data_IF_081572262128
#
_entry.id   IF_081572262128
#
_cell.length_a   1.000
_cell.length_b   1.000
_cell.length_c   1.000
_cell.angle_alpha   90.00
_cell.angle_beta   90.00
_cell.angle_gamma   90.00
#
_symmetry.space_group_name_H-M   'P 1'
#
loop_
_entity.id
_entity.type
_entity.pdbx_description
1 polymer ?
#
# COMPACT_ATOMS: atom_id res chain seq x y z
N UNK A 1 14.95 -9.39 -24.41
CA UNK A 1 14.94 -8.64 -23.78
C UNK A 1 13.86 -9.82 -22.57
N UNK A 2 14.19 -9.77 -21.30
CA UNK A 2 13.22 -10.32 -20.67
C UNK A 2 12.17 -8.98 -20.03
N UNK A 3 10.92 -9.00 -20.64
CA UNK A 3 10.02 -8.15 -20.38
C UNK A 3 9.36 -8.32 -18.99
N UNK A 4 9.52 -7.30 -18.23
CA UNK A 4 9.31 -7.67 -16.27
C UNK A 4 7.56 -7.63 -16.78
N UNK A 5 7.18 -8.50 -16.18
CA UNK A 5 5.44 -8.65 -15.99
C UNK A 5 4.93 -8.25 -14.70
N UNK A 6 3.86 -6.97 -15.39
CA UNK A 6 3.47 -6.59 -13.54
C UNK A 6 2.21 -7.16 -13.57
N UNK A 7 1.80 -7.57 -12.29
CA UNK A 7 0.05 -8.39 -11.84
C UNK A 7 -0.65 -7.21 -11.64
N UNK A 8 -1.58 -7.71 -12.38
CA UNK A 8 -3.05 -6.67 -12.09
C UNK A 8 -3.76 -7.32 -10.99
N UNK A 9 -4.25 -5.86 -9.89
CA UNK A 9 -4.65 -5.87 -8.80
C UNK A 9 -5.83 -7.30 -8.49
N UNK A 10 -7.07 -7.32 -10.12
CA UNK A 10 -7.85 -8.56 -9.52
C UNK A 10 -7.24 -9.54 -9.71
N UNK A 11 -5.96 -10.07 -10.22
CA UNK A 11 -5.39 -11.75 -10.48
C UNK A 11 -4.50 -11.68 -9.43
N UNK A 12 -4.81 -10.61 -7.98
CA UNK A 12 -4.29 -11.25 -6.72
C UNK A 12 -4.73 -12.36 -5.84
N UNK A 13 -4.28 -13.06 -5.58
CA UNK A 13 -4.97 -14.33 -5.20
C UNK A 13 -4.26 -14.53 -3.13
N UNK A 14 -5.32 -14.67 -2.41
CA UNK A 14 -4.47 -15.16 -0.96
C UNK A 14 -3.96 -16.09 -0.88
N UNK A 15 -2.55 -15.68 -0.01
CA UNK A 15 -1.75 -16.68 -0.15
C UNK A 15 -0.55 -16.86 -1.05
N UNK A 16 -0.46 -15.91 -2.57
CA UNK A 16 0.88 -15.45 -3.28
C UNK A 16 1.60 -14.08 -2.96
N UNK A 17 2.89 -14.61 -2.95
CA UNK A 17 3.87 -13.63 -2.40
C UNK A 17 4.41 -13.44 -3.35
N UNK A 18 5.23 -11.83 -3.35
CA UNK A 18 6.52 -11.93 -4.69
C UNK A 18 6.05 -11.49 -5.80
N UNK A 19 4.73 -11.11 -5.46
CA UNK A 19 4.04 -10.06 -6.80
C UNK A 19 4.49 -9.07 -7.00
N UNK A 20 4.67 -8.20 -8.15
CA UNK A 20 4.86 -7.04 -8.89
C UNK A 20 3.52 -6.13 -9.25
N UNK A 21 3.29 -5.17 -8.44
CA UNK A 21 2.37 -4.18 -9.64
C UNK A 21 2.83 -3.13 -9.93
N UNK A 22 2.10 -2.45 -10.77
CA UNK A 22 2.75 -1.05 -11.42
C UNK A 22 1.10 -0.35 -10.92
N UNK A 23 1.28 0.52 -9.81
CA UNK A 23 0.18 1.09 -9.28
C UNK A 23 0.85 2.71 -9.55
N UNK A 24 -0.53 3.61 -9.34
CA UNK A 24 -0.58 4.96 -8.98
C UNK A 24 -1.37 4.86 -7.15
N UNK A 25 -0.66 5.88 -6.77
CA UNK A 25 -1.26 6.40 -4.88
C UNK A 25 -2.48 7.18 -5.12
N UNK A 26 -3.79 6.83 -5.21
CA UNK A 26 -4.63 7.39 -5.63
C UNK A 26 -4.42 8.55 -3.89
N UNK A 27 -4.35 7.59 -2.49
CA UNK A 27 -4.61 8.65 -1.24
C UNK A 27 -3.41 7.77 -0.77
N UNK A 28 -2.93 8.63 0.90
CA UNK A 28 -2.15 8.01 1.58
C UNK A 28 -2.79 8.87 2.78
N UNK A 29 -2.25 8.21 3.74
CA UNK A 29 -2.88 8.43 4.77
C UNK A 29 -2.04 7.64 6.67
N UNK A 30 -1.95 8.70 7.66
CA UNK A 30 -1.36 7.96 8.52
C UNK A 30 -2.36 8.00 9.92
N UNK A 31 -3.13 6.89 10.10
CA UNK A 31 -4.48 7.18 10.79
C UNK A 31 -3.75 7.04 12.30
N UNK A 32 -4.43 7.85 13.58
CA UNK A 32 -3.73 7.27 14.53
C UNK A 32 -4.45 6.18 15.48
N UNK A 33 -4.21 5.49 16.32
CA UNK A 33 -4.57 4.02 16.75
C UNK A 33 -5.71 4.78 17.94
N UNK A 34 -6.81 4.12 17.85
CA UNK A 34 -7.85 4.87 18.87
C UNK A 34 -7.35 4.17 20.48
N UNK A 35 -7.47 4.78 21.44
CA UNK A 35 -6.91 4.97 22.88
C UNK A 35 -5.62 4.79 22.86
N UNK A 36 -4.83 5.62 22.02
CA UNK A 36 -3.74 5.79 22.31
C UNK A 36 -3.74 7.51 21.71
N UNK A 37 -2.54 8.16 22.46
CA UNK A 37 -2.48 9.77 22.36
C UNK A 37 -1.38 9.84 21.59
N UNK A 38 -0.39 9.04 20.88
CA UNK A 38 0.87 9.01 20.42
C UNK A 38 0.83 8.06 19.46
N UNK A 39 0.60 6.51 19.22
CA UNK A 39 0.74 5.96 18.78
C UNK A 39 -0.28 6.36 16.91
N UNK A 40 0.62 5.73 16.02
CA UNK A 40 0.28 5.57 14.60
C UNK A 40 -0.08 4.21 14.40
N UNK A 41 -0.76 3.96 13.35
CA UNK A 41 -1.17 2.48 13.07
C UNK A 41 -0.53 2.15 11.56
N UNK A 42 1.03 2.83 11.18
CA UNK A 42 1.20 2.77 10.12
C UNK A 42 0.56 3.16 8.76
N UNK A 43 1.52 3.61 7.82
CA UNK A 43 0.91 4.53 6.40
C UNK A 43 -0.45 3.37 5.91
N UNK A 44 -1.47 4.13 5.12
CA UNK A 44 -2.49 2.99 4.51
C UNK A 44 -2.84 4.27 3.52
N UNK A 45 -2.94 3.02 2.47
CA UNK A 45 -3.06 3.95 1.09
C UNK A 45 -4.00 3.20 0.31
N UNK A 46 -4.09 3.78 -0.47
CA UNK A 46 -5.56 3.23 -1.95
C UNK A 46 -4.52 3.17 -3.03
N UNK A 47 -4.01 2.40 -3.74
CA UNK A 47 -3.45 1.54 -4.88
C UNK A 47 -4.49 1.22 -6.41
N UNK A 48 -4.16 1.87 -7.13
CA UNK A 48 -4.72 2.40 -8.38
C UNK A 48 -4.23 1.49 -9.70
N UNK A 49 -4.55 0.68 -9.96
CA UNK A 49 -3.96 -0.27 -11.70
C UNK A 49 -4.11 0.71 -12.58
N UNK A 50 -3.33 -0.16 -13.90
CA UNK A 50 -3.50 -0.14 -15.15
C UNK A 50 -5.30 -0.06 -15.65
N UNK A 51 -5.83 -1.20 -14.67
CA UNK A 51 -7.48 -1.75 -15.59
C UNK A 51 -8.32 -0.86 -14.36
N UNK A 52 -8.21 0.39 -13.69
CA UNK A 52 -8.56 1.14 -12.99
C UNK A 52 -9.14 0.73 -11.84
N UNK A 53 -8.80 -0.65 -11.08
CA UNK A 53 -8.97 -1.50 -10.14
C UNK A 53 -8.45 -0.68 -8.83
N UNK A 54 -8.86 -0.76 -7.57
CA UNK A 54 -8.26 0.01 -6.29
C UNK A 54 -8.05 -1.43 -5.54
N UNK A 55 -7.05 -1.35 -4.78
CA UNK A 55 -7.02 -1.93 -3.45
C UNK A 55 -6.40 -1.49 -2.45
N UNK A 56 -6.90 -1.35 -0.66
CA UNK A 56 -5.84 -0.57 0.13
C UNK A 56 -4.87 -1.71 0.25
N UNK A 57 -3.77 -0.90 0.95
CA UNK A 57 -2.58 -1.55 1.37
C UNK A 57 -2.32 -0.71 2.64
N UNK A 58 -1.62 -1.52 3.38
CA UNK A 58 -0.62 -1.08 4.51
C UNK A 58 0.73 -1.14 4.61
N UNK A 59 1.48 -0.35 5.67
CA UNK A 59 2.49 -0.39 5.90
C UNK A 59 2.88 -0.37 7.30
N UNK A 60 3.17 -1.10 8.04
CA UNK A 60 3.71 -0.49 9.32
C UNK A 60 4.68 0.41 9.80
N UNK A 61 4.46 1.23 10.76
CA UNK A 61 5.43 1.72 11.07
C UNK A 61 6.88 1.37 11.45
N UNK A 62 7.25 0.10 11.40
CA UNK A 62 8.60 -0.70 11.34
C UNK A 62 8.72 0.00 10.08
N UNK A 63 8.00 0.14 8.82
CA UNK A 63 8.55 -0.18 7.70
C UNK A 63 8.93 0.82 6.83
N UNK A 64 8.97 1.96 7.60
CA UNK A 64 9.40 3.46 6.89
C UNK A 64 10.31 4.07 7.98
N UNK A 65 11.30 4.62 7.49
CA UNK A 65 12.10 5.87 8.66
C UNK A 65 11.42 7.03 9.19
N UNK A 66 10.59 7.64 8.23
CA UNK A 66 10.37 9.15 8.31
C UNK A 66 8.45 9.57 7.95
N UNK A 67 7.91 10.20 8.74
CA UNK A 67 6.55 11.18 8.01
C UNK A 67 7.07 12.23 8.15
N UNK A 68 6.71 13.17 6.94
CA UNK A 68 6.62 14.01 7.82
C UNK A 68 5.26 14.90 8.29
N UNK A 69 5.76 15.69 9.62
CA UNK A 69 4.72 16.46 9.95
C UNK A 69 3.86 17.27 9.12
N UNK A 70 2.35 17.15 9.11
CA UNK A 70 1.65 18.28 8.07
C UNK A 70 1.79 19.68 8.67
#
# INVERSE_FOLDING_TARGET
MNTMSFTYIRDLQPFQFNKKLKVRICRIWRPKLIGSTDQFGGLQCILVDQKTDAIQASVKEIDYDFVARK
#
